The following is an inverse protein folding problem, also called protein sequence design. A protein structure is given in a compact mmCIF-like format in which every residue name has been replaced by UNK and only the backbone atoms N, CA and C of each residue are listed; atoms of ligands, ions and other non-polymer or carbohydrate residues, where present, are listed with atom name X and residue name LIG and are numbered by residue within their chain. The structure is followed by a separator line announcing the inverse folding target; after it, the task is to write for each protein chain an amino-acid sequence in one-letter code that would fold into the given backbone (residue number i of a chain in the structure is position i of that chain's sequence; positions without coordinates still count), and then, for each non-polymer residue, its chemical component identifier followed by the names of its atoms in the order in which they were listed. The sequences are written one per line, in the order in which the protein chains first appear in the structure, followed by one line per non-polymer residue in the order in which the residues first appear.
data_IF_874110015709
#
_entry.id   IF_874110015709
#
_cell.length_a   1.000
_cell.length_b   1.000
_cell.length_c   1.000
_cell.angle_alpha   90.00
_cell.angle_beta   90.00
_cell.angle_gamma   90.00
#
_symmetry.space_group_name_H-M   'P 1'
#
loop_
_entity.id
_entity.type
_entity.pdbx_description
1 polymer ?
#
# COMPACT_ATOMS: atom_id res chain seq x y z
N UNK A 1 -12.11 -38.12 2.51
CA UNK A 1 -12.75 -36.49 3.12
C UNK A 1 -12.15 -35.87 4.37
N UNK A 2 -11.54 -34.82 3.99
CA UNK A 2 -10.99 -34.74 5.76
C UNK A 2 -11.60 -33.57 6.59
N UNK A 3 -12.05 -34.42 7.62
CA UNK A 3 -12.64 -34.29 9.25
C UNK A 3 -12.49 -32.58 9.23
N UNK A 4 -11.10 -32.26 8.91
CA UNK A 4 -11.05 -30.79 9.78
C UNK A 4 -11.66 -29.70 8.62
N UNK A 5 -11.72 -30.43 7.55
CA UNK A 5 -12.33 -28.90 6.09
C UNK A 5 -13.88 -28.44 6.98
N UNK A 6 -14.35 -29.34 7.78
CA UNK A 6 -15.86 -29.09 7.61
C UNK A 6 -15.91 -28.43 9.04
N UNK A 7 -14.79 -28.90 10.59
CA UNK A 7 -14.91 -27.79 12.05
C UNK A 7 -14.16 -26.16 11.16
N UNK A 8 -13.59 -26.22 10.32
CA UNK A 8 -13.17 -24.29 9.49
C UNK A 8 -14.53 -23.82 9.07
N UNK A 9 -15.12 -25.01 8.12
CA UNK A 9 -16.58 -23.82 7.67
C UNK A 9 -17.98 -23.67 8.93
N UNK A 10 -17.77 -24.66 9.53
CA UNK A 10 -18.75 -24.20 10.92
C UNK A 10 -18.30 -23.23 11.84
N UNK A 11 -17.11 -22.76 12.06
CA UNK A 11 -16.58 -21.79 12.64
C UNK A 11 -16.72 -20.31 11.85
N UNK A 12 -16.71 -20.45 10.94
CA UNK A 12 -16.60 -19.11 10.05
C UNK A 12 -18.52 -19.01 9.72
N UNK A 13 -19.49 -19.65 9.85
CA UNK A 13 -21.20 -19.54 9.63
C UNK A 13 -21.42 -19.33 11.13
N UNK A 14 -21.04 -18.61 12.10
CA UNK A 14 -21.61 -18.65 13.76
C UNK A 14 -21.05 -17.08 14.08
N UNK A 15 -20.25 -16.35 13.05
CA UNK A 15 -20.03 -15.19 13.00
C UNK A 15 -20.40 -13.87 12.50
N UNK A 16 -21.52 -14.09 12.14
CA UNK A 16 -22.91 -12.79 11.98
C UNK A 16 -23.08 -12.59 13.68
N UNK A 17 -22.17 -11.60 14.23
CA UNK A 17 -22.84 -11.04 15.37
C UNK A 17 -21.32 -10.32 15.77
N UNK A 18 -20.86 -8.89 15.74
CA UNK A 18 -20.37 -7.26 16.50
C UNK A 18 -19.73 -7.62 17.47
N UNK A 19 -18.78 -6.28 17.19
CA UNK A 19 -17.56 -5.70 17.92
C UNK A 19 -16.42 -5.83 17.13
N UNK A 20 -15.75 -4.70 17.57
CA UNK A 20 -14.33 -4.34 17.80
C UNK A 20 -13.09 -4.59 16.98
N UNK A 21 -12.62 -3.78 16.10
CA UNK A 21 -11.58 -3.00 16.19
C UNK A 21 -10.31 -4.20 15.27
N UNK A 22 -9.28 -3.59 14.41
CA UNK A 22 -7.81 -4.49 14.71
C UNK A 22 -6.83 -3.50 15.20
N UNK A 23 -6.23 -3.84 16.30
CA UNK A 23 -4.85 -3.30 16.48
C UNK A 23 -4.13 -4.60 16.63
N UNK A 24 -3.01 -4.79 16.11
CA UNK A 24 -1.79 -4.78 15.67
C UNK A 24 -1.28 -5.65 14.55
N UNK A 25 -0.94 -4.07 14.25
CA UNK A 25 0.36 -4.16 13.12
C UNK A 25 1.53 -4.44 13.13
N UNK A 26 1.90 -5.63 13.40
CA UNK A 26 3.36 -5.99 13.93
C UNK A 26 4.59 -5.28 12.56
N UNK A 27 5.41 -4.80 13.40
CA UNK A 27 6.16 -3.85 12.82
C UNK A 27 7.17 -4.79 11.73
N UNK A 28 7.27 -4.73 11.04
CA UNK A 28 8.33 -5.64 10.15
C UNK A 28 9.12 -4.72 9.30
N UNK A 29 10.05 -4.01 9.15
CA UNK A 29 10.95 -3.46 8.63
C UNK A 29 11.35 -4.30 7.03
N UNK A 30 10.92 -3.62 6.03
CA UNK A 30 11.93 -4.79 5.12
C UNK A 30 12.84 -3.90 4.69
N UNK A 31 14.01 -4.24 5.49
CA UNK A 31 15.61 -3.71 5.06
C UNK A 31 15.42 -4.71 3.78
N UNK A 32 16.47 -3.74 2.82
CA UNK A 32 16.90 -3.62 1.36
C UNK A 32 16.79 -5.01 0.70
N UNK A 33 15.36 -5.68 0.06
CA UNK A 33 15.75 -6.45 -1.08
C UNK A 33 16.31 -5.87 -1.83
N UNK A 34 17.24 -5.54 -2.84
CA UNK A 34 17.60 -4.83 -3.99
C UNK A 34 17.55 -6.65 -4.39
N UNK A 35 16.71 -6.70 -5.55
CA UNK A 35 16.18 -7.32 -6.99
C UNK A 35 16.23 -6.96 -8.26
N UNK A 36 18.00 -6.69 -8.61
CA UNK A 36 18.14 -6.52 -10.05
C UNK A 36 17.88 -7.78 -10.83
N UNK A 37 17.20 -8.46 -11.54
CA UNK A 37 16.83 -9.05 -12.49
C UNK A 37 17.09 -8.35 -13.54
N UNK A 38 17.97 -8.77 -14.53
CA UNK A 38 18.28 -8.16 -15.88
C UNK A 38 17.14 -8.86 -16.47
N UNK A 39 16.78 -8.56 -17.34
CA UNK A 39 15.76 -8.70 -18.49
C UNK A 39 15.40 -7.56 -19.13
N UNK A 40 15.94 -7.32 -20.41
CA UNK A 40 15.35 -6.21 -21.69
C UNK A 40 14.90 -7.06 -22.04
N UNK A 41 13.77 -6.12 -21.84
CA UNK A 41 12.57 -5.98 -22.90
C UNK A 41 12.00 -4.38 -23.20
N UNK A 42 12.40 -4.34 -24.55
CA UNK A 42 12.28 -3.24 -24.83
C UNK A 42 10.83 -2.28 -25.02
N UNK A 43 10.96 -1.48 -23.56
CA UNK A 43 9.31 -1.19 -22.92
C UNK A 43 9.85 0.35 -22.92
N UNK A 44 8.83 1.66 -22.85
CA UNK A 44 9.63 2.70 -23.11
C UNK A 44 10.33 3.43 -21.96
N UNK A 45 11.74 3.48 -21.89
CA UNK A 45 12.29 3.67 -20.72
C UNK A 45 11.88 4.81 -19.83
N UNK A 46 11.11 3.87 -19.01
CA UNK A 46 10.35 4.75 -17.85
C UNK A 46 11.52 5.04 -16.73
N UNK A 47 11.94 6.28 -16.34
CA UNK A 47 12.90 6.22 -15.47
C UNK A 47 13.12 5.81 -14.11
N UNK A 48 14.28 5.21 -13.87
CA UNK A 48 14.06 4.18 -12.68
C UNK A 48 12.77 4.88 -11.46
N UNK A 49 12.01 4.12 -10.91
CA UNK A 49 11.49 5.34 -9.76
C UNK A 49 12.18 4.43 -8.49
N UNK A 50 12.23 5.14 -7.47
CA UNK A 50 12.48 5.10 -6.07
C UNK A 50 12.02 5.49 -5.26
N UNK A 51 11.96 4.76 -3.47
CA UNK A 51 10.89 4.85 -2.84
C UNK A 51 11.66 6.26 -1.84
N UNK A 52 10.61 6.85 -1.66
CA UNK A 52 10.64 8.42 -0.38
C UNK A 52 10.63 7.96 0.97
N UNK A 53 9.44 6.63 1.08
CA UNK A 53 9.08 6.42 2.21
C UNK A 53 9.17 7.40 3.40
N UNK A 54 7.62 8.07 3.36
CA UNK A 54 7.55 9.41 5.14
C UNK A 54 6.51 8.65 5.80
N UNK A 55 7.03 8.83 7.06
CA UNK A 55 6.35 8.68 7.88
C UNK A 55 5.13 9.55 8.41
N UNK A 56 4.03 9.71 8.64
CA UNK A 56 2.61 10.33 8.50
C UNK A 56 1.63 9.48 9.82
N UNK A 57 0.98 10.85 10.30
CA UNK A 57 0.17 10.12 11.07
C UNK A 57 -0.95 9.21 10.83
N UNK A 58 -1.64 8.19 11.27
CA UNK A 58 -2.21 6.83 10.43
C UNK A 58 -3.86 7.93 10.23
N UNK A 59 -4.25 8.67 10.60
CA UNK A 59 -5.03 9.44 10.28
C UNK A 59 -5.21 10.26 9.17
N UNK A 60 -4.16 10.62 9.00
CA UNK A 60 -3.92 11.77 7.58
C UNK A 60 -4.00 10.63 6.49
N UNK A 61 -2.74 9.44 6.88
CA UNK A 61 -2.84 8.53 5.60
C UNK A 61 -4.61 8.18 5.29
N UNK A 62 -4.86 7.92 6.17
CA UNK A 62 -6.07 7.52 5.73
C UNK A 62 -7.40 8.21 5.47
N UNK A 63 -7.69 9.54 5.72
CA UNK A 63 -7.91 10.52 5.06
C UNK A 63 -7.50 11.42 3.63
N UNK A 64 -5.95 11.32 3.28
CA UNK A 64 -6.08 11.34 2.05
C UNK A 64 -5.97 10.15 1.06
N UNK A 65 -5.93 9.22 1.67
CA UNK A 65 -6.09 7.83 1.07
C UNK A 65 -7.53 7.80 0.45
N UNK A 66 -8.63 8.42 0.90
CA UNK A 66 -9.67 8.29 0.64
C UNK A 66 -10.25 9.57 -0.26
N UNK A 67 -9.84 10.86 -0.03
CA UNK A 67 -9.58 11.96 -0.81
C UNK A 67 -9.26 11.94 -2.35
N UNK A 68 -7.77 11.26 -2.42
CA UNK A 68 -7.01 10.81 -3.96
C UNK A 68 -8.06 10.19 -4.68
N UNK A 69 -8.54 8.80 -4.10
CA UNK A 69 -9.59 7.99 -4.32
C UNK A 69 -11.14 9.11 -5.18
N UNK A 70 -11.39 9.55 -3.95
CA UNK A 70 -12.95 10.75 -4.52
C UNK A 70 -12.56 11.47 -5.11
N UNK A 71 -11.19 11.90 -5.77
CA UNK A 71 -11.02 12.80 -6.30
C UNK A 71 -10.24 12.08 -7.94
N UNK A 72 -10.29 10.70 -8.08
CA UNK A 72 -10.05 9.87 -8.99
C UNK A 72 -8.28 10.14 -9.01
N UNK A 73 -7.68 10.46 -8.19
CA UNK A 73 -5.65 10.37 -8.28
C UNK A 73 -5.51 9.36 -7.80
N UNK A 74 -4.37 9.29 -8.04
CA UNK A 74 -3.35 8.36 -6.62
C UNK A 74 -2.62 9.25 -6.13
N UNK A 75 -2.51 8.89 -4.10
CA UNK A 75 -1.34 9.24 -3.66
C UNK A 75 -0.01 9.39 -4.11
N UNK A 76 0.48 8.58 -4.90
CA UNK A 76 1.48 9.01 -5.51
C UNK A 76 1.65 9.91 -6.55
N UNK A 77 0.55 10.33 -7.08
CA UNK A 77 0.81 11.19 -8.02
C UNK A 77 0.29 12.68 -7.18
N UNK A 78 -0.70 12.59 -5.92
CA UNK A 78 -0.46 14.12 -5.42
C UNK A 78 0.56 14.28 -4.57
N UNK A 79 1.19 13.61 -4.15
CA UNK A 79 2.58 13.62 -3.89
C UNK A 79 3.87 14.15 -4.55
N UNK A 80 3.60 13.41 -5.33
CA UNK A 80 4.69 13.84 -6.79
C UNK A 80 4.73 15.31 -7.45
N UNK A 81 3.11 15.77 -7.66
CA UNK A 81 2.67 16.66 -7.95
C UNK A 81 3.06 18.27 -7.02
N UNK A 82 2.44 17.45 -5.50
CA UNK A 82 2.59 18.56 -4.36
C UNK A 82 4.78 19.23 -4.26
N UNK A 83 5.51 17.63 -4.62
CA UNK A 83 6.65 18.06 -4.22
C UNK A 83 7.54 18.35 -5.49
N UNK A 84 6.63 18.74 -7.01
CA UNK A 84 6.93 19.59 -8.07
C UNK A 84 6.58 20.76 -7.91
N UNK A 85 5.15 20.97 -7.13
CA UNK A 85 4.97 22.28 -7.03
C UNK A 85 5.88 23.47 -6.11
N UNK A 86 6.14 22.52 -5.13
CA UNK A 86 7.21 23.02 -4.11
C UNK A 86 8.95 23.10 -4.54
N UNK A 87 9.29 22.18 -5.18
CA UNK A 87 10.83 21.84 -5.41
C UNK A 87 11.33 22.41 -7.01
N UNK A 88 10.18 22.11 -8.14
CA UNK A 88 10.45 22.08 -9.56
C UNK A 88 10.87 21.13 -9.41
N UNK A 89 11.14 20.79 -10.79
CA UNK A 89 11.76 19.75 -11.80
C UNK A 89 13.39 19.68 -11.90
N UNK A 90 14.41 18.83 -11.58
CA UNK A 90 15.87 19.10 -11.71
C UNK A 90 15.84 19.52 -13.51
N UNK A 91 17.15 20.18 -13.34
CA UNK A 91 17.36 20.80 -14.82
C UNK A 91 18.51 19.48 -15.55
#
# INVERSE_FOLDING_TARGET
MSKYGELIKQARKTSDQNTSKPNDQKNNQPENQINITDDVQDTPELEPEVNLCVKVPLKLRRHWAAEAKRQGTTMTAAIVEALEVKFGKPD
#
